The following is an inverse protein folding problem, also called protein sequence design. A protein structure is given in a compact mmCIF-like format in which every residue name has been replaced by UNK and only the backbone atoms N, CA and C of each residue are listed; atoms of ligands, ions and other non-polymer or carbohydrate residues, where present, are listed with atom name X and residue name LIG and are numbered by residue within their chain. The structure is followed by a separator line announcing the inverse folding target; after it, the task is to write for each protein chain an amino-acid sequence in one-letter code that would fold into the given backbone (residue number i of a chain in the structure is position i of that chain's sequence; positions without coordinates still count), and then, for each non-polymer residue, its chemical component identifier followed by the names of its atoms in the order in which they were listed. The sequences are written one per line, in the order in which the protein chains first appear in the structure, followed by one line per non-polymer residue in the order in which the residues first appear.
data_IF_793064382734
#
_entry.id   IF_793064382734
#
_cell.length_a   1.000
_cell.length_b   1.000
_cell.length_c   1.000
_cell.angle_alpha   90.00
_cell.angle_beta   90.00
_cell.angle_gamma   90.00
#
_symmetry.space_group_name_H-M   'P 1'
#
loop_
_entity.id
_entity.type
_entity.pdbx_description
1 polymer ?
#
# COMPACT_ATOMS: atom_id res chain seq x y z
N UNK A 1 10.95 17.32 24.82
CA UNK A 1 11.07 17.88 23.40
C UNK A 1 9.22 17.90 23.26
N UNK A 2 8.64 18.89 22.93
CA UNK A 2 7.49 19.19 23.14
C UNK A 2 6.82 19.68 20.68
N UNK A 3 5.97 18.32 20.66
CA UNK A 3 5.24 18.77 19.33
C UNK A 3 4.18 19.64 19.64
N UNK A 4 4.26 20.73 19.10
CA UNK A 4 2.97 21.90 18.69
C UNK A 4 1.95 20.84 17.41
N UNK A 5 0.93 20.57 17.35
CA UNK A 5 0.48 19.59 16.34
C UNK A 5 0.22 20.57 15.54
N UNK A 6 -0.23 21.87 15.20
CA UNK A 6 -0.99 22.90 14.80
C UNK A 6 0.28 23.30 13.34
N UNK A 7 1.59 23.50 13.69
CA UNK A 7 2.48 24.26 13.32
C UNK A 7 3.94 23.08 12.58
N UNK A 8 3.33 21.44 12.51
CA UNK A 8 4.49 20.59 12.57
C UNK A 8 5.86 21.28 12.73
N UNK A 9 6.16 21.84 13.83
CA UNK A 9 7.47 22.45 14.47
C UNK A 9 8.02 21.42 15.59
N UNK A 10 9.27 21.13 15.64
CA UNK A 10 9.07 19.96 16.32
C UNK A 10 10.59 21.14 17.73
N UNK A 11 9.96 21.10 18.47
CA UNK A 11 11.12 22.09 19.54
C UNK A 11 12.03 21.59 20.43
N UNK A 12 13.11 21.54 20.13
CA UNK A 12 14.35 21.03 21.08
C UNK A 12 14.52 22.32 22.28
N UNK A 13 14.48 21.24 23.37
CA UNK A 13 14.59 22.12 24.35
C UNK A 13 16.13 22.89 24.62
N UNK A 14 16.98 21.95 24.53
CA UNK A 14 18.45 21.68 24.61
C UNK A 14 19.09 19.92 24.31
N UNK A 15 20.32 20.62 24.81
CA UNK A 15 21.18 19.01 25.03
C UNK A 15 21.78 18.86 26.73
N UNK A 16 22.10 17.49 26.90
CA UNK A 16 22.63 17.43 28.09
C UNK A 16 23.98 16.51 27.65
N UNK A 17 24.74 16.40 28.51
CA UNK A 17 26.53 15.48 28.54
C UNK A 17 26.05 14.18 28.87
N UNK A 18 26.50 13.10 28.68
CA UNK A 18 26.30 11.50 28.58
C UNK A 18 26.10 11.71 30.42
N UNK A 19 27.57 12.20 30.74
CA UNK A 19 27.72 12.21 32.38
C UNK A 19 26.22 12.59 33.15
N UNK A 20 25.50 13.86 32.65
CA UNK A 20 24.75 14.15 33.50
C UNK A 20 23.51 13.45 33.03
N UNK A 21 23.05 12.77 31.74
CA UNK A 21 22.34 12.04 31.42
C UNK A 21 22.08 10.75 32.51
N UNK A 22 23.56 10.28 33.34
CA UNK A 22 23.57 8.97 33.76
C UNK A 22 23.17 10.03 35.54
N UNK A 23 23.43 10.78 35.48
CA UNK A 23 22.86 11.32 37.35
C UNK A 23 21.61 11.37 37.06
N UNK A 24 20.92 11.33 35.49
CA UNK A 24 19.21 11.72 36.09
C UNK A 24 18.55 10.55 36.34
N UNK A 25 17.04 10.68 36.35
CA UNK A 25 16.63 9.43 36.92
C UNK A 25 16.00 8.87 35.96
N UNK A 26 16.47 7.33 36.07
CA UNK A 26 16.60 6.35 35.37
C UNK A 26 14.84 5.43 35.48
N UNK A 27 13.80 5.38 34.99
CA UNK A 27 12.97 4.97 35.01
C UNK A 27 13.30 3.46 34.08
N UNK A 28 13.66 2.48 34.84
CA UNK A 28 14.08 1.00 34.63
C UNK A 28 12.69 0.12 34.28
N UNK A 29 11.64 0.41 34.17
CA UNK A 29 10.29 -0.44 33.77
C UNK A 29 10.18 0.38 32.54
N UNK A 30 10.27 1.88 31.95
CA UNK A 30 9.87 2.44 30.60
C UNK A 30 10.75 2.51 29.85
N UNK A 31 12.75 2.11 30.35
CA UNK A 31 13.87 2.40 30.09
C UNK A 31 14.04 3.75 29.38
N UNK A 32 13.60 4.34 30.01
CA UNK A 32 13.54 6.15 29.86
C UNK A 32 14.40 6.97 30.90
N UNK A 33 15.54 7.80 30.42
CA UNK A 33 16.63 8.77 31.23
C UNK A 33 14.95 9.61 31.44
N UNK A 34 14.64 10.17 32.33
CA UNK A 34 14.23 11.59 32.93
C UNK A 34 15.49 12.49 33.43
N UNK A 35 15.19 13.69 32.68
CA UNK A 35 16.15 14.80 32.94
C UNK A 35 15.87 15.70 33.56
N UNK A 36 15.69 16.74 34.69
CA UNK A 36 14.53 18.14 34.78
C UNK A 36 15.55 19.08 33.88
N UNK A 37 14.49 19.83 33.18
CA UNK A 37 15.13 20.95 32.13
C UNK A 37 16.06 21.79 32.86
N UNK A 38 16.15 21.71 34.30
CA UNK A 38 17.60 22.78 34.64
C UNK A 38 19.01 22.25 34.41
N UNK A 39 18.20 20.49 34.02
CA UNK A 39 19.97 20.14 33.71
C UNK A 39 20.17 20.25 32.32
N UNK A 40 19.65 20.75 31.37
CA UNK A 40 19.92 20.92 30.10
C UNK A 40 20.47 22.17 29.72
N UNK A 41 21.13 22.01 28.75
CA UNK A 41 22.26 23.11 28.28
C UNK A 41 21.48 23.83 27.11
N UNK A 42 20.23 24.87 27.28
CA UNK A 42 19.27 25.16 26.34
C UNK A 42 19.73 25.54 25.07
N UNK A 43 21.26 26.12 25.26
CA UNK A 43 21.78 26.69 24.44
C UNK A 43 22.78 25.86 22.64
N UNK A 44 22.24 25.95 22.40
CA UNK A 44 22.50 24.80 21.24
C UNK A 44 23.51 25.29 20.25
N UNK A 45 23.90 26.09 20.53
CA UNK A 45 25.38 26.46 19.45
C UNK A 45 26.55 26.42 20.93
N UNK A 46 26.51 26.11 22.28
CA UNK A 46 27.74 25.67 22.58
C UNK A 46 27.83 23.60 22.13
N UNK A 47 26.97 23.01 21.81
CA UNK A 47 27.26 22.15 21.67
C UNK A 47 27.77 22.57 20.53
N UNK A 48 27.82 23.23 19.36
CA UNK A 48 28.17 23.22 18.08
C UNK A 48 30.02 24.02 18.03
N UNK A 49 29.98 24.63 19.45
CA UNK A 49 31.22 24.90 19.32
C UNK A 49 32.40 23.95 20.49
N UNK A 50 31.69 23.41 21.14
CA UNK A 50 32.63 22.00 21.68
C UNK A 50 32.62 21.10 20.87
N UNK A 51 32.10 20.69 19.45
CA UNK A 51 32.46 20.08 18.27
C UNK A 51 33.18 20.44 17.70
N UNK A 52 33.17 21.86 17.48
CA UNK A 52 34.27 22.46 16.40
C UNK A 52 35.50 22.73 16.82
N UNK A 53 35.62 22.86 18.59
CA UNK A 53 37.12 23.00 19.16
C UNK A 53 37.30 20.99 20.15
N UNK A 54 36.94 19.99 18.84
CA UNK A 54 37.29 19.02 19.74
C UNK A 54 37.32 18.55 21.03
N UNK A 55 36.32 19.29 21.95
CA UNK A 55 35.70 19.17 23.30
C UNK A 55 35.51 17.80 23.44
N UNK A 56 35.75 17.16 22.36
CA UNK A 56 34.73 15.76 23.07
C UNK A 56 35.52 14.93 23.80
N UNK A 57 35.29 14.71 24.91
CA UNK A 57 35.50 13.45 25.55
C UNK A 57 35.33 12.04 24.74
N UNK A 58 36.71 11.52 24.84
CA UNK A 58 36.62 10.14 24.13
C UNK A 58 35.30 9.51 25.22
N UNK A 59 34.39 9.05 24.66
CA UNK A 59 33.99 7.97 25.52
C UNK A 59 34.81 6.74 25.15
N UNK A 60 35.68 5.75 26.36
CA UNK A 60 35.95 5.01 26.27
C UNK A 60 34.62 3.92 25.78
N UNK A 61 34.43 3.86 24.56
CA UNK A 61 33.33 2.45 23.83
C UNK A 61 33.77 1.33 24.47
N UNK A 62 33.27 0.50 25.06
CA UNK A 62 33.58 -0.63 25.50
C UNK A 62 33.45 -1.31 24.75
N UNK A 63 34.43 -2.06 23.80
CA UNK A 63 34.35 -3.26 22.97
C UNK A 63 32.94 -4.00 22.95
N UNK A 64 32.29 -4.37 21.77
CA UNK A 64 31.45 -4.85 21.59
C UNK A 64 31.51 -5.91 22.42
N UNK A 65 31.19 -7.33 23.21
CA UNK A 65 31.14 -8.73 23.54
C UNK A 65 31.31 -9.58 22.33
N UNK A 66 31.90 -10.21 22.38
CA UNK A 66 32.51 -11.02 20.88
C UNK A 66 31.92 -12.67 21.82
N UNK A 67 30.70 -13.41 21.21
CA UNK A 67 30.54 -15.01 21.07
C UNK A 67 31.11 -15.49 20.66
N UNK A 68 30.91 -16.81 20.71
CA UNK A 68 31.49 -18.53 20.00
C UNK A 68 30.89 -18.58 19.08
N UNK A 69 30.81 -19.34 18.13
CA UNK A 69 29.67 -19.34 16.82
C UNK A 69 28.74 -20.46 17.39
N UNK A 70 29.55 -21.99 17.98
CA UNK A 70 28.36 -22.69 18.75
C UNK A 70 27.30 -21.91 19.81
N UNK A 71 27.18 -20.84 20.60
CA UNK A 71 26.53 -20.20 21.25
C UNK A 71 26.18 -19.14 20.41
N UNK A 72 26.31 -18.57 19.56
CA UNK A 72 25.56 -17.69 18.18
C UNK A 72 24.19 -18.89 17.53
N UNK A 73 25.06 -19.76 16.58
CA UNK A 73 23.80 -20.26 16.05
C UNK A 73 22.29 -20.65 17.14
N UNK A 74 22.50 -21.33 18.00
CA UNK A 74 21.80 -21.28 19.46
C UNK A 74 20.95 -20.44 19.67
N UNK A 75 21.88 -19.30 19.94
CA UNK A 75 21.35 -17.76 20.04
C UNK A 75 20.10 -17.47 18.67
N UNK A 76 20.94 -17.39 17.31
CA UNK A 76 19.71 -17.29 16.32
C UNK A 76 18.15 -18.02 16.26
N UNK A 77 18.56 -19.36 16.35
CA UNK A 77 17.78 -20.43 16.87
C UNK A 77 16.50 -19.94 17.44
N UNK A 78 17.27 -19.83 18.68
CA UNK A 78 15.42 -19.00 19.95
C UNK A 78 15.36 -17.20 19.10
N UNK A 79 16.33 -17.06 18.50
CA UNK A 79 15.62 -15.28 18.18
C UNK A 79 15.04 -15.63 17.03
N UNK A 80 15.15 -16.68 16.02
CA UNK A 80 14.15 -16.49 15.10
C UNK A 80 12.71 -17.30 14.88
N UNK A 81 12.43 -17.60 16.17
CA UNK A 81 11.43 -17.97 16.57
C UNK A 81 10.32 -16.92 16.44
N UNK A 82 8.85 -16.74 16.25
CA UNK A 82 8.42 -15.69 15.77
C UNK A 82 7.67 -15.39 17.05
N UNK A 83 7.80 -14.06 17.89
CA UNK A 83 7.51 -13.40 19.24
C UNK A 83 6.41 -12.13 19.21
N UNK A 84 5.83 -11.84 20.01
CA UNK A 84 4.73 -10.96 20.13
C UNK A 84 5.55 -9.51 20.53
N UNK A 85 6.88 -9.70 20.79
CA UNK A 85 7.59 -8.46 21.55
C UNK A 85 8.84 -8.75 20.48
N UNK A 86 9.62 -7.63 20.55
CA UNK A 86 10.51 -7.23 20.12
C UNK A 86 11.61 -8.38 19.86
N UNK A 87 12.46 -9.04 19.19
CA UNK A 87 13.45 -10.07 19.94
C UNK A 87 14.77 -9.87 20.39
N UNK A 88 15.03 -8.58 20.29
CA UNK A 88 16.12 -7.98 21.59
C UNK A 88 15.83 -8.41 22.76
N UNK A 89 14.64 -8.35 23.24
CA UNK A 89 13.96 -8.97 24.53
C UNK A 89 13.73 -10.17 25.06
N UNK A 90 14.46 -11.07 24.27
CA UNK A 90 14.24 -12.49 24.49
C UNK A 90 15.97 -12.68 25.08
N UNK A 91 16.70 -11.86 24.36
CA UNK A 91 18.30 -12.67 25.78
C UNK A 91 18.99 -11.01 26.46
N UNK A 92 20.08 -11.63 26.56
CA UNK A 92 20.69 -9.75 27.46
C UNK A 92 21.55 -9.35 26.74
N UNK A 93 21.78 -8.28 26.73
CA UNK A 93 22.99 -7.33 26.22
C UNK A 93 23.45 -7.76 25.60
N UNK A 94 24.42 -8.50 26.21
CA UNK A 94 25.61 -9.05 25.99
C UNK A 94 25.75 -10.30 24.40
N UNK A 95 24.47 -10.81 24.46
CA UNK A 95 24.23 -11.64 23.47
C UNK A 95 23.54 -10.82 22.36
N UNK A 96 22.99 -9.96 22.45
CA UNK A 96 22.33 -9.29 21.76
C UNK A 96 23.11 -8.32 20.36
N UNK A 97 24.12 -7.65 21.64
CA UNK A 97 25.11 -6.49 21.12
C UNK A 97 26.52 -7.49 20.66
N UNK A 98 27.17 -8.97 21.16
CA UNK A 98 27.34 -9.62 20.10
C UNK A 98 26.44 -10.30 18.80
N UNK A 99 26.00 -10.41 18.70
CA UNK A 99 25.08 -10.12 17.11
C UNK A 99 24.97 -9.32 16.32
N UNK A 100 24.72 -7.99 16.82
CA UNK A 100 24.89 -6.59 16.50
C UNK A 100 26.36 -6.38 16.31
N UNK A 101 27.39 -6.67 16.69
CA UNK A 101 29.21 -6.60 16.45
C UNK A 101 29.27 -7.12 14.84
N UNK A 102 28.57 -7.70 14.36
CA UNK A 102 29.06 -8.61 13.13
C UNK A 102 27.89 -8.41 11.99
N UNK A 103 27.96 -8.32 11.12
CA UNK A 103 27.27 -7.90 9.77
C UNK A 103 26.17 -9.46 9.05
N UNK A 104 27.40 -9.76 9.00
CA UNK A 104 26.73 -11.55 8.42
C UNK A 104 25.76 -11.93 9.53
N UNK A 105 26.16 -12.29 10.78
CA UNK A 105 24.96 -12.79 11.67
C UNK A 105 23.72 -11.80 11.97
N UNK A 106 23.71 -10.22 11.56
CA UNK A 106 22.86 -9.37 11.67
C UNK A 106 21.59 -9.74 10.70
N UNK A 107 22.37 -10.31 9.14
CA UNK A 107 21.55 -10.51 7.80
C UNK A 107 21.47 -11.95 8.12
N UNK A 108 21.67 -12.81 8.69
CA UNK A 108 21.03 -14.07 9.23
C UNK A 108 19.72 -13.99 10.01
N UNK A 109 20.12 -13.57 10.83
CA UNK A 109 19.03 -13.69 11.64
C UNK A 109 17.59 -12.94 11.10
N UNK A 110 17.64 -11.72 10.79
CA UNK A 110 16.65 -11.02 9.66
C UNK A 110 16.71 -12.22 8.31
N UNK A 111 17.25 -12.81 7.80
CA UNK A 111 16.79 -13.42 6.78
C UNK A 111 15.60 -15.18 7.42
N UNK A 112 16.57 -15.49 8.43
CA UNK A 112 15.98 -16.32 9.19
C UNK A 112 14.14 -16.24 9.73
N UNK A 113 13.99 -15.39 10.09
CA UNK A 113 12.83 -14.08 10.70
C UNK A 113 11.89 -13.92 9.41
N UNK A 114 12.77 -13.53 8.30
CA UNK A 114 11.82 -13.27 7.10
C UNK A 114 11.27 -14.89 6.42
N UNK A 115 12.09 -16.25 6.16
CA UNK A 115 11.40 -17.29 6.12
C UNK A 115 10.66 -17.25 6.93
N UNK A 116 10.80 -17.65 8.54
CA UNK A 116 9.64 -18.06 9.13
C UNK A 116 8.46 -17.79 9.26
N UNK A 117 8.42 -15.96 8.71
CA UNK A 117 7.23 -15.50 8.54
C UNK A 117 6.83 -15.47 7.39
N UNK A 118 7.55 -15.86 6.36
CA UNK A 118 7.09 -16.62 5.04
C UNK A 118 6.70 -17.77 4.86
N UNK A 119 6.98 -18.55 5.89
CA UNK A 119 6.90 -20.22 5.82
C UNK A 119 5.75 -20.21 6.85
N UNK A 120 5.37 -19.17 7.69
CA UNK A 120 3.68 -19.49 8.10
C UNK A 120 3.18 -19.00 6.43
N UNK A 121 1.82 -19.97 6.61
CA UNK A 121 1.13 -19.93 5.19
C UNK A 121 0.66 -18.36 5.23
N UNK A 122 0.47 -16.97 4.96
CA UNK A 122 -0.30 -15.79 5.13
C UNK A 122 -1.25 -16.22 5.15
N UNK A 123 -2.09 -15.43 6.36
CA UNK A 123 -3.43 -16.45 6.40
C UNK A 123 -4.07 -16.68 5.49
N UNK A 124 -4.40 -18.33 5.28
CA UNK A 124 -5.10 -18.80 3.97
C UNK A 124 -6.70 -17.76 4.41
N UNK A 125 -6.67 -16.80 4.69
CA UNK A 125 -8.17 -15.84 4.09
C UNK A 125 -8.71 -16.76 2.87
N UNK A 126 -10.10 -16.52 2.79
CA UNK A 126 -11.15 -17.77 1.98
C UNK A 126 -10.54 -17.00 0.85
N UNK A 127 -10.84 -17.68 -0.17
CA UNK A 127 -10.44 -16.53 -1.56
C UNK A 127 -11.46 -15.65 -1.79
N UNK A 128 -11.34 -14.63 -1.92
CA UNK A 128 -11.94 -13.18 -2.06
C UNK A 128 -13.03 -13.75 -3.38
N UNK A 129 -14.53 -13.67 -2.99
CA UNK A 129 -15.32 -13.95 -3.93
C UNK A 129 -15.95 -12.93 -4.78
N UNK A 130 -15.08 -12.81 -6.23
CA UNK A 130 -15.22 -11.98 -6.81
C UNK A 130 -16.81 -11.63 -7.60
N UNK A 131 -17.73 -12.77 -7.81
CA UNK A 131 -19.30 -12.72 -7.76
C UNK A 131 -19.55 -12.24 -6.43
N UNK A 132 -19.08 -12.77 -5.23
CA UNK A 132 -20.40 -11.70 -4.27
C UNK A 132 -20.24 -10.59 -4.22
N UNK A 133 -19.05 -9.54 -4.98
CA UNK A 133 -18.83 -8.20 -5.20
C UNK A 133 -20.10 -7.96 -5.80
N UNK A 134 -20.66 -8.45 -7.11
CA UNK A 134 -22.12 -7.68 -8.02
C UNK A 134 -23.46 -8.00 -7.18
N UNK A 135 -23.54 -8.64 -5.69
CA UNK A 135 -24.58 -8.50 -4.86
C UNK A 135 -24.37 -7.39 -3.72
N UNK A 136 -22.88 -6.87 -3.62
CA UNK A 136 -22.86 -5.32 -2.48
C UNK A 136 -21.99 -6.55 -1.12
N UNK A 137 -22.11 -7.27 -1.48
CA UNK A 137 -21.02 -8.47 -0.39
C UNK A 137 -19.58 -7.94 -0.55
N UNK A 138 -18.82 -7.22 -0.41
CA UNK A 138 -16.98 -6.65 -0.64
C UNK A 138 -16.68 -7.12 1.10
N UNK A 139 -15.44 -7.99 0.99
CA UNK A 139 -14.67 -8.27 2.43
C UNK A 139 -14.73 -7.13 2.78
N UNK A 140 -14.02 -6.47 4.56
CA UNK A 140 -13.52 -6.04 4.65
C UNK A 140 -12.02 -5.21 4.89
N UNK A 141 -11.74 -5.99 4.40
CA UNK A 141 -10.16 -5.34 3.38
C UNK A 141 -9.97 -4.51 2.27
N UNK A 142 -11.04 -4.74 1.54
CA UNK A 142 -11.15 -3.90 0.30
C UNK A 142 -12.30 -2.69 0.12
N UNK A 143 -11.62 -1.63 -0.05
CA UNK A 143 -12.36 -0.17 -0.11
C UNK A 143 -12.58 0.51 -1.39
N UNK A 144 -13.12 1.31 -1.33
CA UNK A 144 -13.44 2.56 -2.52
C UNK A 144 -11.98 2.65 -2.72
N UNK A 145 -12.01 2.50 -3.73
CA UNK A 145 -10.80 3.56 -4.74
C UNK A 145 -10.10 4.48 -4.07
N UNK A 146 -10.99 5.74 -3.79
CA UNK A 146 -11.07 6.94 -3.65
C UNK A 146 -10.70 6.81 -2.39
N UNK A 147 -10.97 5.86 -1.46
CA UNK A 147 -10.55 5.76 0.04
C UNK A 147 -9.24 5.50 0.04
N UNK A 148 -8.71 4.38 -0.50
CA UNK A 148 -7.11 3.95 -0.70
C UNK A 148 -6.59 5.20 -1.10
N UNK A 149 -6.68 6.15 -2.55
CA UNK A 149 -6.12 6.85 -3.03
C UNK A 149 -5.93 8.54 -2.69
N UNK A 150 -7.27 8.90 -1.98
CA UNK A 150 -7.18 10.12 -1.31
C UNK A 150 -6.29 10.30 -0.47
N UNK A 151 -5.74 11.38 -1.08
CA UNK A 151 -4.64 11.89 0.32
C UNK A 151 -5.75 12.71 1.13
N UNK A 152 -5.03 12.40 2.85
CA UNK A 152 -5.93 12.71 4.14
C UNK A 152 -6.34 13.94 3.75
N UNK A 153 -6.20 14.92 3.18
CA UNK A 153 -6.66 16.27 3.19
C UNK A 153 -7.67 16.57 1.65
N UNK A 154 -8.72 15.42 1.08
CA UNK A 154 -9.66 16.14 0.50
C UNK A 154 -10.21 16.25 1.55
N UNK A 155 -10.70 18.01 0.94
CA UNK A 155 -11.75 18.56 1.47
C UNK A 155 -12.91 18.21 1.02
N UNK A 156 -14.08 17.70 1.06
CA UNK A 156 -15.52 17.56 0.62
C UNK A 156 -15.53 19.34 0.24
N UNK A 157 -15.70 19.39 -0.93
CA UNK A 157 -16.44 20.23 -1.76
C UNK A 157 -17.42 19.63 -1.83
N UNK A 158 -18.42 19.98 -1.09
CA UNK A 158 -19.75 19.81 -0.90
C UNK A 158 -20.26 20.66 -2.54
N UNK A 159 -20.38 19.66 -3.22
CA UNK A 159 -20.98 20.10 -4.31
C UNK A 159 -22.59 20.57 -3.80
N UNK A 160 -23.06 21.81 -3.75
CA UNK A 160 -24.30 22.08 -3.57
C UNK A 160 -25.17 21.50 -4.55
N UNK A 161 -26.00 20.50 -4.14
CA UNK A 161 -26.93 19.92 -4.11
C UNK A 161 -28.09 21.00 -5.14
N UNK A 162 -27.77 21.23 -6.31
CA UNK A 162 -28.65 22.46 -7.06
C UNK A 162 -29.48 20.66 -8.13
N UNK A 163 -30.65 20.17 -8.29
CA UNK A 163 -31.31 19.98 -9.11
C UNK A 163 -30.82 20.17 -9.94
N UNK A 164 -29.68 19.44 -10.71
CA UNK A 164 -29.81 19.92 -12.20
C UNK A 164 -30.50 19.24 -13.01
N UNK A 165 -31.46 19.75 -14.11
CA UNK A 165 -32.90 19.61 -14.74
C UNK A 165 -31.72 18.72 -15.95
N UNK A 166 -32.32 17.92 -16.56
CA UNK A 166 -31.76 16.93 -17.23
C UNK A 166 -31.28 17.60 -18.89
N UNK A 167 -31.53 18.97 -19.17
CA UNK A 167 -30.76 19.80 -19.94
C UNK A 167 -29.66 19.93 -19.89
N UNK A 168 -28.71 19.94 -18.75
CA UNK A 168 -27.42 19.87 -17.75
C UNK A 168 -26.51 18.82 -18.98
N UNK A 169 -27.05 17.31 -18.71
CA UNK A 169 -26.53 16.17 -18.81
C UNK A 169 -26.98 15.72 -20.32
N UNK A 170 -27.87 15.97 -21.36
CA UNK A 170 -28.09 16.44 -22.42
C UNK A 170 -27.11 16.50 -23.58
N UNK A 171 -26.01 17.79 -23.42
CA UNK A 171 -25.66 17.27 -24.34
C UNK A 171 -24.46 15.83 -24.36
N UNK A 172 -24.30 15.46 -23.10
CA UNK A 172 -23.61 14.48 -23.02
C UNK A 172 -23.89 13.32 -22.95
N UNK A 173 -25.49 12.81 -22.92
CA UNK A 173 -25.86 11.52 -23.40
C UNK A 173 -25.96 11.35 -24.83
N UNK A 174 -25.95 13.01 -25.55
CA UNK A 174 -25.57 12.81 -27.49
C UNK A 174 -24.64 12.38 -27.76
N UNK A 175 -23.45 12.88 -27.15
CA UNK A 175 -21.64 12.80 -27.10
C UNK A 175 -21.90 10.94 -26.95
N UNK A 176 -22.19 10.41 -25.98
CA UNK A 176 -22.08 8.86 -25.62
C UNK A 176 -22.62 8.17 -27.17
N UNK A 177 -24.41 8.58 -27.65
CA UNK A 177 -24.95 7.95 -28.25
C UNK A 177 -24.61 8.49 -30.15
N UNK A 178 -23.70 9.27 -30.03
CA UNK A 178 -23.20 9.93 -31.54
C UNK A 178 -21.81 8.95 -31.89
N UNK A 179 -22.05 8.96 -33.26
CA UNK A 179 -20.84 8.26 -33.86
C UNK A 179 -19.31 9.26 -33.72
N UNK A 180 -19.49 9.66 -32.33
CA UNK A 180 -18.36 10.03 -31.93
C UNK A 180 -17.10 9.30 -31.80
N UNK A 181 -15.65 9.68 -31.60
CA UNK A 181 -14.66 8.55 -31.39
C UNK A 181 -15.19 7.86 -30.04
N UNK A 182 -14.26 6.57 -30.09
CA UNK A 182 -14.23 5.96 -29.10
C UNK A 182 -13.67 6.26 -27.63
N UNK A 183 -12.97 7.38 -27.55
CA UNK A 183 -12.51 8.07 -27.02
C UNK A 183 -13.44 8.96 -26.19
N UNK A 184 -13.77 10.16 -27.40
CA UNK A 184 -14.85 11.04 -26.35
C UNK A 184 -16.21 9.86 -26.22
N UNK A 185 -16.62 9.35 -26.25
CA UNK A 185 -17.88 8.19 -25.71
C UNK A 185 -17.69 7.89 -24.35
N UNK A 186 -15.61 7.34 -24.10
CA UNK A 186 -15.85 7.07 -23.43
C UNK A 186 -15.25 7.96 -22.27
N UNK A 187 -14.74 9.45 -22.47
CA UNK A 187 -14.92 10.43 -21.30
C UNK A 187 -16.18 10.67 -20.92
N UNK A 188 -17.28 11.29 -22.29
CA UNK A 188 -18.76 11.53 -22.10
C UNK A 188 -19.70 10.12 -21.01
N UNK A 189 -19.34 8.78 -21.03
CA UNK A 189 -19.67 8.06 -19.74
C UNK A 189 -19.37 8.22 -18.72
N UNK A 190 -17.36 8.47 -18.38
CA UNK A 190 -16.72 8.37 -17.37
C UNK A 190 -17.79 10.37 -16.41
N UNK A 191 -18.35 10.87 -17.42
CA UNK A 191 -18.71 12.20 -16.91
C UNK A 191 -19.84 11.63 -16.26
N UNK A 192 -20.81 10.80 -17.26
CA UNK A 192 -22.52 10.57 -16.61
C UNK A 192 -22.15 9.43 -15.55
N UNK A 193 -21.04 8.99 -14.96
CA UNK A 193 -20.82 8.35 -13.99
C UNK A 193 -20.85 8.94 -12.72
N UNK A 194 -20.14 10.57 -13.16
CA UNK A 194 -20.38 11.31 -12.11
C UNK A 194 -21.41 11.67 -11.46
N UNK A 195 -22.18 12.60 -12.80
CA UNK A 195 -23.37 13.64 -12.58
C UNK A 195 -24.67 12.79 -12.97
N UNK A 196 -24.83 11.84 -13.38
CA UNK A 196 -25.85 11.10 -13.34
C UNK A 196 -26.66 10.05 -12.86
N UNK A 197 -26.22 10.16 -11.56
CA UNK A 197 -26.77 9.42 -10.47
C UNK A 197 -28.62 9.50 -10.34
N UNK A 198 -29.37 11.09 -10.72
CA UNK A 198 -30.72 10.66 -10.43
C UNK A 198 -31.21 10.83 -12.04
N UNK A 199 -31.09 10.22 -12.69
CA UNK A 199 -31.04 10.60 -14.52
C UNK A 199 -31.29 9.29 -15.01
N UNK A 200 -32.46 8.41 -14.98
CA UNK A 200 -32.55 7.54 -15.51
C UNK A 200 -31.93 7.28 -16.93
N UNK A 201 -32.03 8.09 -17.83
CA UNK A 201 -32.00 8.61 -19.18
C UNK A 201 -30.30 7.79 -19.29
N UNK A 202 -28.97 8.59 -18.25
CA UNK A 202 -27.84 8.16 -18.04
C UNK A 202 -27.80 6.78 -17.89
N UNK A 203 -28.63 5.84 -17.11
CA UNK A 203 -28.45 4.02 -16.77
C UNK A 203 -28.83 3.61 -17.98
N UNK A 204 -29.64 4.09 -19.37
CA UNK A 204 -30.60 3.66 -20.11
C UNK A 204 -28.85 3.73 -21.41
N UNK A 205 -28.59 5.02 -20.95
CA UNK A 205 -27.63 5.03 -22.09
C UNK A 205 -26.10 4.60 -21.82
N UNK A 206 -25.65 4.55 -20.72
CA UNK A 206 -24.76 3.38 -20.37
C UNK A 206 -24.94 1.73 -20.73
N UNK A 207 -26.15 1.57 -20.70
CA UNK A 207 -25.88 0.06 -21.09
C UNK A 207 -26.38 0.09 -22.27
N UNK A 208 -26.98 1.11 -23.01
CA UNK A 208 -26.83 0.86 -24.38
C UNK A 208 -25.19 0.83 -24.84
N UNK A 209 -24.25 2.20 -24.37
CA UNK A 209 -23.08 1.67 -24.25
C UNK A 209 -22.42 0.31 -24.56
N UNK A 210 -22.64 -0.17 -23.40
CA UNK A 210 -21.86 -1.35 -23.12
C UNK A 210 -22.31 -2.63 -24.18
N UNK A 211 -23.58 -2.38 -24.90
CA UNK A 211 -23.92 -3.22 -26.25
C UNK A 211 -22.88 -2.66 -27.26
N UNK A 212 -23.22 -1.56 -27.59
CA UNK A 212 -22.88 -1.35 -28.94
C UNK A 212 -21.27 -0.70 -28.89
N UNK A 213 -20.29 -0.21 -28.06
CA UNK A 213 -19.11 0.33 -27.93
C UNK A 213 -18.13 -1.26 -28.49
N UNK A 214 -17.20 -0.16 -29.62
CA UNK A 214 -16.14 -1.31 -30.26
C UNK A 214 -15.20 -1.75 -29.14
N UNK A 215 -14.68 -0.82 -28.36
CA UNK A 215 -13.65 -0.82 -27.48
C UNK A 215 -13.94 -1.43 -26.67
N UNK A 216 -13.22 -2.32 -25.91
CA UNK A 216 -13.21 -2.73 -24.68
C UNK A 216 -12.70 -1.71 -23.74
N UNK A 217 -12.34 -0.80 -23.52
CA UNK A 217 -11.69 0.92 -22.74
C UNK A 217 -13.13 1.26 -22.32
N UNK A 218 -13.89 1.63 -23.09
CA UNK A 218 -15.29 1.96 -23.62
C UNK A 218 -16.58 1.40 -22.48
N UNK A 219 -16.27 0.16 -23.09
CA UNK A 219 -17.21 -0.73 -22.12
C UNK A 219 -17.00 -1.08 -20.55
N UNK A 220 -16.04 -1.48 -19.93
CA UNK A 220 -15.37 -0.97 -18.79
C UNK A 220 -15.71 0.42 -18.57
N UNK A 221 -15.88 1.46 -18.33
CA UNK A 221 -15.59 3.04 -18.17
C UNK A 221 -17.27 2.73 -18.00
N UNK A 222 -18.31 2.10 -18.94
CA UNK A 222 -19.50 2.51 -19.22
C UNK A 222 -20.50 1.53 -17.87
N UNK A 223 -20.05 0.11 -18.02
CA UNK A 223 -19.84 -0.62 -16.77
C UNK A 223 -19.42 0.03 -15.26
N UNK A 224 -18.55 0.85 -15.27
CA UNK A 224 -17.77 1.25 -13.74
C UNK A 224 -18.47 2.71 -13.81
N UNK A 225 -19.18 3.18 -14.64
CA UNK A 225 -19.64 4.39 -14.37
C UNK A 225 -21.16 3.93 -13.97
N UNK A 226 -21.93 2.91 -14.56
CA UNK A 226 -23.12 2.44 -14.33
C UNK A 226 -22.88 1.72 -12.89
N UNK A 227 -22.12 1.11 -12.28
CA UNK A 227 -21.33 0.81 -10.98
C UNK A 227 -21.90 2.19 -9.81
N UNK A 228 -21.14 3.17 -9.87
CA UNK A 228 -21.46 4.52 -9.04
C UNK A 228 -22.79 5.00 -9.34
N UNK A 229 -23.72 5.35 -10.59
CA UNK A 229 -24.60 5.83 -10.45
C UNK A 229 -26.28 5.21 -10.28
N UNK A 230 -26.14 3.00 -10.63
CA UNK A 230 -26.80 2.10 -10.39
C UNK A 230 -26.39 1.12 -10.03
N UNK A 231 -25.68 0.69 -8.55
CA UNK A 231 -24.82 0.16 -7.79
C UNK A 231 -25.57 -1.36 -8.07
N UNK A 232 -26.78 -1.67 -7.96
CA UNK A 232 -27.64 -2.63 -8.26
C UNK A 232 -27.92 -3.27 -9.46
N UNK A 233 -27.76 -2.13 -10.88
CA UNK A 233 -27.97 -3.47 -12.09
C UNK A 233 -27.18 -3.80 -12.08
N UNK A 234 -27.65 -5.58 -13.08
CA UNK A 234 -26.99 -6.70 -13.56
C UNK A 234 -25.37 -6.73 -13.68
N UNK A 235 -25.95 -5.20 -14.79
CA UNK A 235 -24.31 -4.84 -15.77
C UNK A 235 -23.46 -3.90 -15.48
N UNK A 236 -23.61 -3.87 -13.89
CA UNK A 236 -22.93 -2.20 -12.76
C UNK A 236 -21.80 -3.24 -12.87
N UNK A 237 -20.60 -2.46 -13.52
CA UNK A 237 -18.91 -2.94 -13.00
C UNK A 237 -18.60 -2.44 -11.68
N UNK A 238 -17.73 -2.97 -10.79
CA UNK A 238 -17.24 -2.83 -9.41
C UNK A 238 -15.64 -2.64 -9.38
N UNK A 239 -15.14 -2.08 -8.42
CA UNK A 239 -14.15 -1.33 -8.42
C UNK A 239 -13.78 -1.48 -7.23
N UNK A 240 -12.90 -2.50 -6.71
CA UNK A 240 -12.66 -1.80 -5.11
C UNK A 240 -11.06 -1.98 -5.25
N UNK A 241 -10.28 -1.13 -4.08
CA UNK A 241 -8.80 -1.22 -4.12
C UNK A 241 -8.34 -1.81 -2.92
N UNK A 242 -7.79 -2.56 -2.77
CA UNK A 242 -6.50 -2.71 -1.06
C UNK A 242 -4.89 -2.15 -1.15
N UNK A 243 -4.82 -1.91 -0.38
CA UNK A 243 -3.17 -1.61 -0.04
C UNK A 243 -2.82 -2.51 0.00
N UNK A 244 -1.72 -2.28 -0.54
CA UNK A 244 -0.55 -3.30 -0.55
C UNK A 244 1.04 -3.15 0.26
N UNK A 245 0.87 -3.66 1.32
CA UNK A 245 2.31 -3.54 2.05
C UNK A 245 3.22 -4.67 1.72
N UNK A 246 4.40 -4.12 1.05
CA UNK A 246 5.80 -5.35 1.32
C UNK A 246 7.04 -4.82 2.24
N UNK A 247 5.87 -4.40 3.09
CA UNK A 247 7.07 -3.83 4.19
C UNK A 247 8.20 -2.95 3.49
N UNK A 248 9.66 -3.20 4.49
CA UNK A 248 10.91 -2.54 4.34
C UNK A 248 11.09 -2.15 2.87
N UNK A 249 10.58 -3.36 1.95
CA UNK A 249 11.09 -3.30 0.67
C UNK A 249 10.44 -2.00 -0.03
N UNK A 250 9.72 -1.92 0.42
CA UNK A 250 9.05 -0.31 -0.29
C UNK A 250 9.65 1.01 -0.67
N UNK A 251 10.88 1.01 0.56
CA UNK A 251 11.02 2.55 0.87
C UNK A 251 10.27 3.44 0.74
N UNK A 252 9.44 3.40 1.67
CA UNK A 252 8.11 3.85 1.79
C UNK A 252 7.34 4.48 0.72
N UNK A 253 7.35 3.72 -0.66
CA UNK A 253 6.22 3.19 -1.55
C UNK A 253 4.63 2.62 -1.41
N UNK A 254 3.80 2.88 -0.71
CA UNK A 254 2.70 2.40 -1.05
C UNK A 254 2.29 2.17 -2.22
N UNK A 255 1.92 0.84 -2.44
CA UNK A 255 0.82 0.72 -3.66
C UNK A 255 -0.53 -0.21 -3.35
N UNK A 256 -1.26 0.00 -4.47
CA UNK A 256 -2.02 -0.16 -4.16
C UNK A 256 -2.64 -1.58 -5.10
N UNK A 257 -3.01 -2.47 -5.33
CA UNK A 257 -4.08 -3.47 -5.87
C UNK A 257 -5.86 -2.69 -5.93
N UNK A 258 -5.59 -2.84 -7.38
CA UNK A 258 -6.92 -2.01 -8.01
C UNK A 258 -7.66 -3.63 -8.66
N UNK A 259 -8.86 -3.99 -8.12
CA UNK A 259 -9.91 -5.21 -8.96
C UNK A 259 -10.55 -4.51 -9.33
N UNK A 260 -10.78 -4.17 -10.26
CA UNK A 260 -12.08 -4.04 -11.71
C UNK A 260 -12.98 -5.21 -11.94
N UNK A 261 -13.72 -5.90 -11.63
CA UNK A 261 -15.09 -6.80 -12.25
C UNK A 261 -15.92 -6.11 -13.40
N UNK A 262 -16.56 -6.97 -14.09
CA UNK A 262 -17.40 -6.16 -15.29
C UNK A 262 -17.86 -7.75 -15.28
N UNK A 263 -19.09 -7.62 -15.39
CA UNK A 263 -20.57 -9.00 -15.62
C UNK A 263 -20.26 -9.00 -17.48
N UNK A 264 -19.91 -9.87 -17.40
CA UNK A 264 -19.89 -10.03 -19.90
C UNK A 264 -21.00 -11.09 -19.61
N UNK A 265 -20.73 -12.16 -20.66
CA UNK A 265 -21.69 -13.20 -21.22
C UNK A 265 -22.03 -13.89 -19.69
N UNK A 266 -23.22 -14.93 -19.13
CA UNK A 266 -23.83 -15.32 -18.64
C UNK A 266 -22.68 -16.24 -17.55
N UNK A 267 -21.90 -16.83 -17.87
CA UNK A 267 -20.47 -17.55 -17.30
C UNK A 267 -19.21 -16.66 -17.54
N UNK A 268 -19.05 -15.61 -17.82
CA UNK A 268 -17.99 -15.09 -17.57
C UNK A 268 -17.97 -13.85 -16.82
N UNK A 269 -16.66 -13.64 -16.06
CA UNK A 269 -16.71 -12.18 -15.44
C UNK A 269 -15.48 -11.72 -16.12
N UNK A 270 -15.73 -10.76 -16.48
CA UNK A 270 -14.13 -9.70 -17.10
C UNK A 270 -13.19 -9.09 -15.50
N UNK A 271 -12.25 -9.68 -15.80
CA UNK A 271 -11.20 -8.77 -14.23
C UNK A 271 -10.07 -8.35 -14.93
N UNK A 272 -10.53 -7.14 -14.52
CA UNK A 272 -9.18 -5.51 -14.91
C UNK A 272 -8.55 -5.76 -13.28
N UNK A 273 -7.26 -5.77 -13.10
CA UNK A 273 -6.22 -6.07 -12.07
C UNK A 273 -5.35 -4.76 -12.62
N UNK A 274 -5.24 -3.78 -11.61
CA UNK A 274 -4.34 -2.67 -11.25
C UNK A 274 -3.77 -2.32 -10.72
N UNK A 275 -1.92 -2.32 -10.41
CA UNK A 275 -1.04 -1.83 -9.61
C UNK A 275 -0.64 -0.21 -9.42
N UNK A 276 -0.39 0.12 -8.89
CA UNK A 276 -0.11 1.67 -8.91
C UNK A 276 0.33 2.07 -7.68
N UNK A 277 0.99 3.42 -7.46
CA UNK A 277 1.42 4.17 -6.31
C UNK A 277 0.10 4.73 -5.81
N UNK A 278 0.13 4.98 -4.71
CA UNK A 278 -1.02 5.74 -3.73
C UNK A 278 -0.59 6.96 -3.70
N UNK A 279 0.81 7.22 -3.54
CA UNK A 279 1.40 8.84 -3.83
C UNK A 279 0.93 9.29 -5.08
N UNK A 280 0.14 10.53 -5.20
CA UNK A 280 0.46 11.14 -6.35
C UNK A 280 1.76 11.93 -7.28
N UNK A 281 1.25 11.05 -8.98
CA UNK A 281 2.38 11.05 -9.72
C UNK A 281 3.75 10.69 -9.01
N UNK A 282 4.04 9.28 -8.07
CA UNK A 282 4.80 8.63 -7.58
C UNK A 282 4.85 7.56 -8.72
N UNK A 283 5.93 7.36 -9.41
CA UNK A 283 6.05 5.84 -9.89
C UNK A 283 6.41 5.04 -9.42
N UNK A 284 5.79 3.53 -9.69
CA UNK A 284 6.66 2.22 -9.03
C UNK A 284 7.88 1.76 -8.65
N UNK A 285 7.86 0.86 -7.66
CA UNK A 285 9.44 0.70 -7.96
C UNK A 285 9.76 0.17 -8.91
N UNK A 286 10.79 0.00 -9.44
CA UNK A 286 11.28 -0.74 -10.53
C UNK A 286 11.18 -1.76 -10.14
N UNK A 287 11.41 -2.88 -11.20
CA UNK A 287 11.02 -4.08 -11.66
C UNK A 287 10.12 -4.98 -10.27
N UNK A 288 9.02 -4.57 -10.20
CA UNK A 288 7.98 -4.82 -9.40
C UNK A 288 7.36 -5.70 -10.62
N UNK A 289 6.70 -6.96 -10.10
CA UNK A 289 5.95 -7.85 -10.67
C UNK A 289 5.09 -8.53 -10.37
N UNK A 290 4.40 -8.48 -10.82
CA UNK A 290 2.75 -8.39 -10.83
C UNK A 290 2.30 -9.84 -11.82
N UNK A 291 2.18 -11.42 -11.10
CA UNK A 291 1.67 -12.15 -11.74
C UNK A 291 0.26 -13.11 -11.51
N UNK A 292 -0.57 -13.48 -12.18
CA UNK A 292 -1.31 -14.03 -12.02
C UNK A 292 -1.36 -15.99 -12.55
N UNK A 293 -1.59 -16.22 -11.45
CA UNK A 293 -1.21 -17.45 -11.21
C UNK A 293 -2.41 -18.56 -11.31
N UNK A 294 -2.59 -19.89 -11.33
CA UNK A 294 -3.82 -20.73 -11.85
C UNK A 294 -3.58 -21.18 -10.58
N UNK A 295 -5.03 -21.94 -9.64
CA UNK A 295 -4.78 -22.79 -9.01
C UNK A 295 -3.57 -23.85 -8.38
N UNK A 296 -2.84 -24.27 -9.48
CA UNK A 296 -1.69 -24.67 -9.34
C UNK A 296 -0.22 -24.26 -9.54
N UNK A 297 -0.58 -23.09 -9.28
CA UNK A 297 0.46 -21.93 -9.18
C UNK A 297 1.07 -21.93 -10.40
N UNK A 298 0.88 -22.10 -11.37
CA UNK A 298 0.60 -21.92 -12.85
C UNK A 298 1.09 -20.18 -13.39
N UNK A 299 1.96 -19.13 -13.68
CA UNK A 299 1.84 -18.62 -14.51
C UNK A 299 1.13 -18.30 -15.56
N UNK A 300 0.13 -17.36 -15.51
CA UNK A 300 -1.06 -17.21 -16.54
C UNK A 300 -0.55 -15.75 -17.19
N UNK A 301 -0.59 -14.69 -16.39
CA UNK A 301 -0.49 -13.75 -17.03
C UNK A 301 1.01 -13.03 -15.72
N UNK A 302 1.55 -12.13 -16.62
CA UNK A 302 3.06 -11.50 -15.79
C UNK A 302 3.02 -10.19 -16.59
N UNK A 303 3.26 -9.33 -15.85
CA UNK A 303 3.87 -7.80 -16.11
C UNK A 303 5.25 -7.16 -15.58
N UNK A 304 5.77 -6.60 -15.51
CA UNK A 304 6.84 -5.84 -14.54
C UNK A 304 6.99 -4.38 -14.80
N UNK A 305 7.52 -3.86 -14.32
CA UNK A 305 7.69 -1.94 -14.23
C UNK A 305 9.43 -2.13 -14.74
N UNK A 306 9.36 -1.07 -15.61
CA UNK A 306 11.25 -0.88 -15.95
C UNK A 306 11.66 0.09 -15.27
N UNK A 307 12.74 0.24 -15.24
CA UNK A 307 14.12 1.10 -14.52
C UNK A 307 14.20 2.47 -15.92
N UNK A 308 14.84 3.73 -15.10
CA UNK A 308 15.37 4.21 -16.09
C UNK A 308 17.22 4.07 -15.72
N UNK A 309 18.16 4.54 -16.39
CA UNK A 309 19.46 4.69 -16.17
C UNK A 309 20.06 4.62 -14.91
N UNK A 310 19.44 5.73 -14.25
CA UNK A 310 19.34 5.43 -12.34
C UNK A 310 18.72 5.04 -11.98
N UNK A 311 18.45 4.05 -12.36
CA UNK A 311 17.53 2.99 -11.40
C UNK A 311 16.34 3.62 -10.85
N UNK A 312 15.50 4.26 -11.25
CA UNK A 312 14.52 4.89 -10.87
C UNK A 312 12.64 4.37 -11.56
N UNK A 313 12.22 4.13 -11.34
CA UNK A 313 10.67 3.90 -11.87
C UNK A 313 10.35 4.18 -12.92
N UNK A 314 10.13 3.85 -14.26
CA UNK A 314 9.77 4.46 -15.13
C UNK A 314 7.92 4.77 -15.19
N UNK A 315 7.50 3.36 -14.86
CA UNK A 315 6.03 2.83 -14.98
C UNK A 315 4.97 3.30 -14.00
N UNK A 316 3.63 4.04 -14.30
CA UNK A 316 3.14 5.04 -13.35
C UNK A 316 2.23 3.80 -12.64
N UNK A 317 1.84 2.23 -13.46
CA UNK A 317 1.16 1.39 -13.33
C UNK A 317 1.31 0.07 -14.25
N UNK A 318 0.95 -0.89 -13.32
CA UNK A 318 0.82 -2.30 -14.05
C UNK A 318 -0.40 -2.83 -14.31
N UNK A 319 -1.47 -2.68 -15.41
CA UNK A 319 -2.77 -3.38 -15.94
C UNK A 319 -2.45 -4.76 -16.47
N UNK A 320 -3.11 -5.41 -15.99
CA UNK A 320 -3.63 -6.94 -15.97
C UNK A 320 -4.96 -7.22 -16.55
N UNK A 321 -5.52 -7.36 -17.42
CA UNK A 321 -7.18 -7.96 -17.84
C UNK A 321 -6.82 -9.44 -18.61
N UNK A 322 -8.24 -10.10 -18.38
CA UNK A 322 -8.75 -11.65 -18.65
C UNK A 322 -10.30 -11.62 -18.01
N UNK A 323 -10.19 -12.72 -18.46
CA UNK A 323 -12.47 -13.06 -18.16
C UNK A 323 -12.06 -14.75 -18.13
N UNK A 324 -12.10 -14.86 -17.46
CA UNK A 324 -11.75 -16.03 -16.36
C UNK A 324 -13.67 -17.02 -16.41
N UNK A 325 -13.47 -18.06 -16.71
CA UNK A 325 -14.79 -18.67 -16.72
C UNK A 325 -15.82 -18.24 -14.85
N UNK A 326 -16.49 -18.63 -14.75
CA UNK A 326 -17.11 -18.96 -12.95
C UNK A 326 -16.81 -20.61 -12.57
N UNK A 327 -16.74 -19.95 -11.23
CA UNK A 327 -15.93 -20.63 -10.29
C UNK A 327 -14.28 -21.10 -10.78
N UNK A 328 -13.34 -20.29 -11.54
CA UNK A 328 -12.13 -20.44 -11.56
C UNK A 328 -11.62 -19.59 -10.64
N UNK A 329 -10.27 -20.72 -10.09
CA UNK A 329 -9.46 -19.99 -9.23
C UNK A 329 -8.73 -19.49 -9.44
N UNK A 330 -8.15 -18.47 -9.00
CA UNK A 330 -6.72 -18.21 -9.33
C UNK A 330 -5.95 -17.00 -8.48
N UNK A 331 -4.67 -16.96 -8.28
CA UNK A 331 -3.94 -15.88 -7.58
C UNK A 331 -3.27 -14.97 -7.90
N UNK A 332 -3.17 -14.03 -7.58
CA UNK A 332 -2.23 -12.49 -7.95
C UNK A 332 -0.75 -12.36 -6.73
N UNK A 333 0.10 -12.80 -7.54
CA UNK A 333 1.40 -12.36 -6.92
C UNK A 333 1.96 -10.62 -7.22
N UNK A 334 1.94 -10.28 -6.70
CA UNK A 334 3.17 -8.74 -6.31
C UNK A 334 3.93 -9.23 -5.33
N UNK A 335 5.17 -8.98 -6.27
CA UNK A 335 6.71 -9.49 -6.13
C UNK A 335 7.80 -8.58 -6.01
N UNK A 336 8.70 -8.07 -5.60
CA UNK A 336 9.86 -6.92 -5.71
C UNK A 336 10.90 -7.64 -4.76
N UNK A 337 11.89 -8.00 -5.73
CA UNK A 337 12.64 -8.80 -5.46
C UNK A 337 12.33 -9.97 -4.27
N UNK A 338 12.60 -10.35 -2.95
CA UNK A 338 12.47 -11.68 -2.48
C UNK A 338 11.52 -11.56 -1.66
N UNK A 339 10.79 -10.03 -1.53
CA UNK A 339 9.50 -10.01 -0.83
C UNK A 339 8.13 -10.45 -2.06
N UNK A 340 6.88 -10.89 -1.25
CA UNK A 340 5.71 -10.76 -2.22
C UNK A 340 4.49 -11.23 -1.44
N UNK A 341 3.16 -10.27 -1.61
CA UNK A 341 2.15 -10.79 -1.23
C UNK A 341 1.45 -11.67 -2.28
N UNK A 342 0.51 -12.67 -2.06
CA UNK A 342 -0.47 -13.78 -2.28
C UNK A 342 -1.35 -13.18 -2.35
N UNK A 343 -2.41 -12.71 -3.26
CA UNK A 343 -3.79 -12.65 -2.98
C UNK A 343 -4.66 -13.56 -3.53
N UNK A 344 -5.29 -14.25 -2.91
CA UNK A 344 -6.32 -15.75 -3.85
C UNK A 344 -7.89 -15.06 -4.45
N UNK A 345 -8.48 -15.46 -5.38
CA UNK A 345 -9.56 -14.84 -6.07
C UNK A 345 -10.20 -16.40 -6.76
N UNK A 346 -11.61 -16.18 -6.55
CA UNK A 346 -12.44 -17.31 -7.00
C UNK A 346 -13.73 -16.18 -7.62
N UNK A 347 -13.81 -16.48 -9.05
CA UNK A 347 -14.63 -16.01 -9.97
C UNK A 347 -16.32 -16.74 -9.97
#
# INVERSE_FOLDING_TARGET
MSVEEDEHWLRVWGFATHQRLKAGKADIMRRLYTLDRQDLIENLNVLWTARSLNLESDVIAMTLPTCSLDRLESLLEKLSQPTPYCPRLEVDFDQWAAILSNEFWRQLLCQRRQQAEAAQPIQTMAPVNLRQWLNQKVEETWQAVEAVLAPAQAISVRGSSQPEALEAIAPILRLVQSNSSEQIRQQAAGVLGEIGGNHPEAINVLVELLQTAQQEETRWQAALSLGKIAPHHPLAGIRRARLIDLGLQLDQHQIALIVAIMPKTSDRLGVFLQVQSVMPQSPLPPYLKVSVLSDLGETRLKAETRSDEATRGKDNSIDLRFSPPAGTRFQVKIELNDAYVLEEFLT
#
